data_IF_098194765062
#
_entry.id   IF_098194765062
#
_cell.length_a   1.000
_cell.length_b   1.000
_cell.length_c   1.000
_cell.angle_alpha   90.00
_cell.angle_beta   90.00
_cell.angle_gamma   90.00
#
_symmetry.space_group_name_H-M   'P 1'
#
loop_
_entity.id
_entity.type
_entity.pdbx_description
1 polymer ?
#
# COMPACT_ATOMS: atom_id res chain seq x y z
N UNK A 1 7.46 -13.47 -1.45
CA UNK A 1 6.52 -14.55 -0.76
C UNK A 1 6.19 -13.97 0.40
N UNK A 2 4.46 -14.06 0.34
CA UNK A 2 3.85 -13.74 1.50
C UNK A 2 4.39 -14.86 2.87
N UNK A 3 5.24 -14.79 3.97
CA UNK A 3 5.58 -15.44 5.25
C UNK A 3 4.47 -16.71 5.12
N UNK A 4 5.07 -17.81 5.95
CA UNK A 4 3.72 -18.79 6.22
C UNK A 4 3.09 -18.47 7.45
N UNK A 5 3.48 -17.47 7.82
CA UNK A 5 3.02 -16.79 9.45
C UNK A 5 1.79 -15.72 8.75
N UNK A 6 1.64 -15.64 7.74
CA UNK A 6 0.23 -14.66 7.40
C UNK A 6 0.75 -13.15 7.10
N UNK A 7 0.08 -11.93 6.50
CA UNK A 7 0.09 -10.81 5.96
C UNK A 7 0.54 -9.75 6.73
N UNK A 8 0.15 -9.57 8.01
CA UNK A 8 0.19 -8.69 8.96
C UNK A 8 0.31 -9.50 10.72
N UNK A 9 1.12 -8.67 11.38
CA UNK A 9 1.73 -9.27 13.15
C UNK A 9 0.06 -9.09 14.06
N UNK A 10 -0.52 -8.56 13.50
CA UNK A 10 -2.03 -8.40 14.18
C UNK A 10 -3.16 -9.21 13.62
N UNK A 11 -2.98 -10.32 12.81
CA UNK A 11 -3.76 -11.71 12.22
C UNK A 11 -4.48 -12.05 13.23
N UNK A 12 -3.62 -12.53 14.51
CA UNK A 12 -4.21 -13.27 16.00
C UNK A 12 -5.59 -12.61 16.57
N UNK A 13 -5.69 -11.54 16.72
CA UNK A 13 -6.50 -10.51 16.92
C UNK A 13 -7.59 -9.97 15.85
N UNK A 14 -7.14 -10.63 14.47
CA UNK A 14 -8.45 -10.20 13.29
C UNK A 14 -9.72 -11.39 13.66
N UNK A 15 -10.76 -11.21 12.88
CA UNK A 15 -11.65 -11.84 12.80
C UNK A 15 -11.27 -13.50 12.58
N UNK A 16 -12.14 -14.36 12.38
CA UNK A 16 -11.51 -16.01 11.95
C UNK A 16 -11.36 -15.91 10.56
N UNK A 17 -12.13 -15.34 9.63
CA UNK A 17 -12.33 -14.95 8.18
C UNK A 17 -10.96 -14.43 7.78
N UNK A 18 -10.42 -13.60 8.28
CA UNK A 18 -9.24 -12.83 8.26
C UNK A 18 -7.93 -13.24 8.32
N UNK A 19 -8.19 -14.41 9.44
CA UNK A 19 -6.74 -15.28 9.96
C UNK A 19 -6.07 -16.24 9.47
N UNK A 20 -6.85 -16.71 7.84
CA UNK A 20 -5.94 -17.27 6.64
C UNK A 20 -4.75 -17.02 6.54
N UNK A 21 -4.27 -18.20 6.18
CA UNK A 21 -2.92 -17.91 4.95
C UNK A 21 -3.60 -17.12 3.47
N UNK A 22 -3.31 -16.67 2.16
CA UNK A 22 -3.54 -16.15 0.96
C UNK A 22 -4.12 -15.06 0.73
N UNK A 23 -5.20 -15.23 -0.38
CA UNK A 23 -5.45 -14.33 -1.03
C UNK A 23 -7.10 -13.58 -0.08
N UNK A 24 -8.02 -14.74 0.12
CA UNK A 24 -9.24 -14.20 0.89
C UNK A 24 -8.84 -13.74 2.47
N UNK A 25 -8.03 -14.03 2.78
CA UNK A 25 -7.36 -13.70 3.86
C UNK A 25 -6.58 -12.72 3.81
N UNK A 26 -6.08 -11.63 2.91
CA UNK A 26 -5.73 -10.55 2.35
C UNK A 26 -7.09 -9.46 2.37
N UNK A 27 -8.11 -10.26 1.40
CA UNK A 27 -9.27 -9.47 0.68
C UNK A 27 -10.30 -9.20 2.19
N UNK A 28 -10.39 -9.63 2.84
CA UNK A 28 -10.86 -9.63 4.14
C UNK A 28 -10.62 -8.99 4.94
N UNK A 29 -9.00 -8.48 5.38
CA UNK A 29 -8.05 -7.72 5.62
C UNK A 29 -8.63 -5.77 5.10
N UNK A 30 -8.77 -5.96 3.53
CA UNK A 30 -8.97 -4.89 2.98
C UNK A 30 -10.28 -4.33 2.91
N UNK A 31 -10.97 -5.34 3.00
CA UNK A 31 -12.91 -4.77 3.59
C UNK A 31 -12.91 -4.14 5.06
N UNK A 32 -12.31 -5.04 5.59
CA UNK A 32 -12.39 -4.41 7.35
C UNK A 32 -11.87 -2.93 7.37
N UNK A 33 -10.59 -2.50 6.33
CA UNK A 33 -9.77 -1.20 6.41
C UNK A 33 -10.90 -0.64 5.89
N UNK A 34 -11.89 -0.48 4.49
CA UNK A 34 -12.55 0.20 4.06
C UNK A 34 -14.13 0.35 4.66
N UNK A 35 -14.06 -0.99 5.57
CA UNK A 35 -14.99 -0.25 6.43
C UNK A 35 -14.87 0.71 7.90
N UNK A 36 -14.06 0.58 8.21
CA UNK A 36 -13.38 1.52 9.50
C UNK A 36 -13.22 2.79 9.64
N UNK A 37 -13.05 3.22 8.14
CA UNK A 37 -12.37 4.59 7.18
C UNK A 37 -13.39 4.85 6.29
N UNK A 38 -14.48 6.66 6.25
CA UNK A 38 -14.93 6.71 5.60
C UNK A 38 -14.38 7.54 4.15
N UNK A 39 -14.79 7.66 2.96
CA UNK A 39 -13.42 8.68 2.20
C UNK A 39 -12.01 7.73 2.24
N UNK A 40 -12.03 6.28 2.39
CA UNK A 40 -10.81 5.51 2.26
C UNK A 40 -10.26 6.21 0.66
N UNK A 41 -9.22 6.44 0.34
CA UNK A 41 -8.42 6.41 -0.87
C UNK A 41 -6.79 6.54 -0.19
N UNK A 42 -6.19 5.87 -1.87
CA UNK A 42 -4.38 5.45 -1.23
C UNK A 42 -4.11 6.37 -2.37
N UNK A 43 -2.99 7.78 -2.18
CA UNK A 43 -2.43 8.15 -3.50
C UNK A 43 -1.23 7.34 -3.35
N UNK A 44 -0.66 6.82 -4.57
CA UNK A 44 0.47 6.18 -4.96
C UNK A 44 1.19 6.80 -5.84
N UNK A 45 2.38 6.99 -4.67
CA UNK A 45 3.73 7.45 -4.97
C UNK A 45 4.23 6.66 -6.00
N UNK A 46 4.92 5.53 -6.05
CA UNK A 46 5.41 5.12 -6.84
C UNK A 46 5.33 3.18 -6.81
N UNK A 47 4.67 2.63 -8.03
CA UNK A 47 4.43 1.06 -8.02
C UNK A 47 5.46 0.89 -9.03
N UNK A 48 6.16 -0.27 -8.44
CA UNK A 48 7.06 -0.55 -9.38
C UNK A 48 7.29 -2.08 -9.30
N UNK A 49 7.26 -2.82 -10.61
CA UNK A 49 7.48 -4.39 -11.47
C UNK A 49 8.49 -4.75 -10.95
N UNK A 50 8.66 -6.09 -10.63
CA UNK A 50 9.52 -6.60 -11.01
C UNK A 50 9.29 -8.47 -11.28
N UNK A 51 9.43 -8.88 -12.35
CA UNK A 51 8.56 -10.04 -12.85
C UNK A 51 7.24 -10.56 -12.06
N UNK A 52 7.40 -11.11 -10.92
CA UNK A 52 6.13 -11.79 -10.04
C UNK A 52 5.61 -10.78 -8.57
N UNK A 53 6.67 -9.66 -8.72
CA UNK A 53 6.59 -9.22 -7.69
C UNK A 53 6.38 -7.15 -8.23
N UNK A 54 4.90 -7.04 -7.04
CA UNK A 54 5.09 -5.63 -6.94
C UNK A 54 5.09 -4.98 -5.80
N UNK A 55 5.69 -3.77 -5.66
CA UNK A 55 6.14 -2.77 -4.50
C UNK A 55 5.35 -1.79 -4.40
N UNK A 56 4.60 -1.15 -3.84
CA UNK A 56 3.66 0.15 -3.75
C UNK A 56 4.27 1.18 -2.87
N UNK A 57 4.51 2.19 -2.86
CA UNK A 57 5.00 3.05 -1.97
C UNK A 57 3.69 3.77 -2.20
N UNK A 58 2.73 4.26 -1.11
CA UNK A 58 1.76 4.90 -0.95
C UNK A 58 1.42 5.34 0.06
N UNK A 59 0.50 6.81 0.34
CA UNK A 59 0.09 7.20 1.37
C UNK A 59 -1.38 7.09 1.59
N UNK A 60 -2.26 6.38 2.47
CA UNK A 60 -3.92 6.43 2.81
C UNK A 60 -3.86 7.21 3.64
N UNK A 61 -5.28 8.03 2.66
CA UNK A 61 -5.82 8.96 3.50
C UNK A 61 -7.56 8.05 3.62
N UNK A 62 -7.94 8.93 4.99
CA UNK A 62 -9.62 8.38 5.66
C UNK A 62 -9.72 9.29 6.55
N UNK A 63 -11.34 9.09 6.85
CA UNK A 63 -11.38 9.67 7.80
C UNK A 63 -12.04 8.15 9.08
N UNK A 64 -11.67 7.85 10.34
CA UNK A 64 -12.22 7.36 10.96
C UNK A 64 -13.22 7.25 11.83
N UNK A 65 -14.21 6.73 11.14
CA UNK A 65 -15.28 6.93 11.54
C UNK A 65 -16.41 5.70 12.18
N UNK A 66 -15.52 4.70 11.97
CA UNK A 66 -16.26 2.91 12.58
C UNK A 66 -15.13 2.13 13.19
N UNK A 67 -15.35 1.44 14.46
CA UNK A 67 -14.57 0.61 14.70
C UNK A 67 -13.58 -0.26 14.55
N UNK A 68 -12.25 -0.30 14.64
CA UNK A 68 -11.32 -1.46 14.39
C UNK A 68 -11.66 -2.21 15.39
N UNK A 69 -12.30 -3.68 15.44
CA UNK A 69 -12.51 -4.15 16.36
C UNK A 69 -11.77 -5.43 15.94
N UNK A 70 -11.23 -5.79 17.64
CA UNK A 70 -10.33 -6.77 17.97
C UNK A 70 -10.74 -7.89 18.62
N UNK A 71 -10.51 -9.35 18.33
CA UNK A 71 -11.30 -10.63 18.37
C UNK A 71 -10.18 -11.53 19.07
N UNK A 72 -10.74 -12.00 20.04
CA UNK A 72 -10.47 -12.88 20.88
C UNK A 72 -9.72 -14.18 19.85
N UNK A 73 -9.51 -15.13 20.19
CA UNK A 73 -8.74 -16.30 19.48
C UNK A 73 -9.95 -16.96 19.69
N UNK A 74 -11.06 -16.89 20.42
CA UNK A 74 -12.40 -17.60 20.04
C UNK A 74 -13.46 -16.90 18.86
N UNK A 75 -12.52 -15.88 18.79
CA UNK A 75 -13.28 -14.98 17.71
C UNK A 75 -14.92 -13.77 18.29
N UNK A 76 -14.75 -13.73 19.38
CA UNK A 76 -15.35 -13.27 20.47
C UNK A 76 -14.70 -11.83 20.15
N UNK A 77 -15.68 -10.43 19.64
CA UNK A 77 -15.28 -9.13 19.35
C UNK A 77 -14.84 -8.65 21.14
N UNK A 78 -14.19 -8.36 21.66
CA UNK A 78 -13.26 -7.67 22.60
C UNK A 78 -13.72 -5.66 22.43
N UNK A 79 -14.42 -5.43 22.93
CA UNK A 79 -14.40 -4.20 23.40
C UNK A 79 -13.54 -3.18 23.62
N UNK A 80 -12.20 -2.71 23.09
CA UNK A 80 -11.40 -1.86 23.18
C UNK A 80 -11.13 -0.31 22.80
N UNK A 81 -11.51 0.46 24.22
CA UNK A 81 -11.00 1.95 23.48
C UNK A 81 -9.72 2.06 23.43
N UNK A 82 -9.34 3.10 22.35
CA UNK A 82 -7.92 2.98 22.39
C UNK A 82 -8.14 4.35 22.17
N UNK A 83 -7.92 5.44 22.49
CA UNK A 83 -7.51 6.90 22.26
C UNK A 83 -5.95 7.05 22.36
N UNK A 84 -5.05 7.41 21.19
CA UNK A 84 -4.02 7.52 21.20
C UNK A 84 -3.63 9.25 20.54
N UNK A 85 -2.47 10.03 21.43
CA UNK A 85 -2.36 11.36 21.28
C UNK A 85 -1.02 11.19 20.07
N UNK A 86 -0.96 10.44 19.24
CA UNK A 86 0.87 10.24 18.53
C UNK A 86 1.21 11.26 18.04
N UNK A 87 0.83 12.65 18.05
CA UNK A 87 1.38 13.86 17.93
C UNK A 87 1.81 14.98 18.99
N UNK A 88 0.50 14.60 19.52
CA UNK A 88 1.51 15.39 20.99
C UNK A 88 2.67 14.63 21.46
N UNK A 89 2.75 13.01 21.58
CA UNK A 89 4.03 12.11 21.47
C UNK A 89 4.93 12.57 20.77
N UNK A 90 4.68 12.89 19.44
CA UNK A 90 5.88 13.08 18.45
C UNK A 90 6.55 14.73 18.53
N UNK A 91 5.71 15.38 19.10
CA UNK A 91 6.04 16.95 19.84
C UNK A 91 7.07 16.49 20.90
N UNK A 92 6.75 15.85 21.88
CA UNK A 92 7.48 15.60 23.25
C UNK A 92 9.13 14.85 22.89
N UNK A 93 8.81 13.95 21.81
CA UNK A 93 9.68 13.30 21.38
C UNK A 93 10.82 13.95 20.06
N UNK A 94 10.35 15.23 19.94
CA UNK A 94 11.10 16.47 19.26
C UNK A 94 10.68 15.95 17.17
N UNK A 95 10.59 14.96 16.91
CA UNK A 95 10.17 14.59 15.77
C UNK A 95 9.27 15.10 14.99
N UNK A 96 8.79 16.27 15.22
CA UNK A 96 7.99 17.58 14.48
C UNK A 96 8.66 18.78 15.60
N UNK A 97 9.41 19.91 14.84
CA UNK A 97 9.41 19.76 13.34
C UNK A 97 10.62 18.69 12.68
N UNK A 98 10.55 17.63 11.48
CA UNK A 98 11.63 17.06 11.35
C UNK A 98 13.14 17.95 11.15
N UNK A 99 13.64 16.99 11.60
CA UNK A 99 15.39 17.81 11.76
C UNK A 99 15.35 17.56 10.44
N UNK A 100 16.43 19.14 10.15
CA UNK A 100 17.11 19.92 8.87
C UNK A 100 18.17 18.14 8.31
N UNK A 101 18.20 17.72 8.66
CA UNK A 101 19.21 16.74 8.00
C UNK A 101 18.09 15.39 7.86
N UNK A 102 17.04 15.36 8.24
CA UNK A 102 15.72 14.22 7.53
C UNK A 102 15.42 14.74 6.42
N UNK A 103 15.38 15.86 6.95
CA UNK A 103 14.41 17.11 5.24
C UNK A 103 15.70 16.70 4.09
N UNK A 104 16.77 16.67 4.17
CA UNK A 104 17.91 16.52 3.36
C UNK A 104 18.03 15.64 3.08
N UNK A 105 17.90 14.26 3.54
CA UNK A 105 18.03 12.95 3.14
C UNK A 105 16.42 12.57 2.39
N UNK A 106 15.49 13.03 3.38
CA UNK A 106 14.19 13.45 1.91
C UNK A 106 14.28 13.98 0.86
N UNK A 107 14.82 15.05 0.79
CA UNK A 107 15.23 15.80 -0.66
C UNK A 107 15.92 14.82 -1.24
N UNK A 108 16.92 14.12 -1.03
CA UNK A 108 18.17 13.21 -1.39
C UNK A 108 17.16 12.33 -2.33
N UNK A 109 16.17 11.51 -1.49
CA UNK A 109 15.44 10.08 -1.72
C UNK A 109 14.58 10.47 -2.85
N UNK A 110 14.00 11.73 -2.69
CA UNK A 110 12.51 12.29 -3.72
C UNK A 110 13.72 12.13 -4.73
N UNK A 111 14.68 13.22 -4.83
CA UNK A 111 15.71 13.11 -6.89
C UNK A 111 15.68 11.97 -6.82
N UNK A 112 16.19 11.02 -6.07
CA UNK A 112 16.92 9.44 -6.63
C UNK A 112 15.37 8.95 -7.38
N UNK A 113 14.31 8.82 -6.61
CA UNK A 113 13.29 8.17 -7.42
C UNK A 113 12.91 9.01 -8.19
N UNK A 114 13.00 10.79 -8.94
CA UNK A 114 12.93 11.29 -10.05
C UNK A 114 13.75 10.86 -10.64
N UNK A 115 14.92 10.88 -10.91
CA UNK A 115 15.95 10.18 -12.30
C UNK A 115 15.56 8.85 -12.34
N UNK A 116 15.29 8.29 -11.17
CA UNK A 116 14.48 6.46 -11.74
C UNK A 116 13.43 6.35 -12.62
N UNK A 117 12.10 7.44 -11.95
CA UNK A 117 11.54 7.86 -12.62
C UNK A 117 11.39 8.75 -14.20
N UNK A 118 12.45 8.90 -14.40
CA UNK A 118 12.65 9.50 -16.11
C UNK A 118 13.23 8.45 -16.77
N UNK A 119 14.10 7.56 -16.32
CA UNK A 119 14.56 6.80 -16.74
C UNK A 119 13.89 5.66 -17.87
N UNK A 120 13.19 5.49 -16.34
CA UNK A 120 11.89 4.84 -16.65
C UNK A 120 10.77 5.06 -17.64
N UNK A 121 10.47 6.14 -17.55
CA UNK A 121 9.71 7.38 -18.64
C UNK A 121 10.33 6.53 -19.91
N UNK A 122 11.59 6.94 -20.28
CA UNK A 122 12.21 7.06 -21.67
C UNK A 122 12.66 5.74 -21.98
N UNK A 123 12.64 4.54 -21.54
CA UNK A 123 12.27 3.21 -21.65
C UNK A 123 11.58 2.79 -22.17
N UNK A 124 10.33 3.45 -21.43
CA UNK A 124 9.19 2.91 -22.00
C UNK A 124 8.23 4.14 -23.57
N UNK A 125 8.68 4.88 -23.69
CA UNK A 125 8.97 4.92 -24.58
C UNK A 125 9.35 5.35 -26.14
N UNK A 126 10.48 4.27 -25.81
CA UNK A 126 11.52 3.85 -26.96
C UNK A 126 10.83 2.35 -26.99
N UNK A 127 10.35 1.90 -26.65
CA UNK A 127 9.56 0.69 -26.28
C UNK A 127 8.06 0.98 -27.13
N UNK A 128 7.52 1.34 -26.96
CA UNK A 128 6.58 1.68 -27.67
C UNK A 128 6.42 2.20 -29.05
N UNK A 129 7.97 3.16 -29.10
CA UNK A 129 8.32 3.61 -30.81
C UNK A 129 8.92 2.05 -31.38
N UNK A 130 9.32 0.94 -30.92
CA UNK A 130 9.72 0.08 -31.33
C UNK A 130 8.70 -0.99 -32.15
N UNK A 131 7.56 -0.96 -31.08
CA UNK A 131 6.16 -2.22 -31.13
C UNK A 131 5.44 -1.41 -32.13
N UNK A 132 5.52 -0.29 -32.85
CA UNK A 132 4.47 0.51 -33.46
C UNK A 132 5.06 0.01 -35.27
N UNK A 133 6.42 -0.38 -35.19
CA UNK A 133 6.98 -0.70 -36.32
C UNK A 133 7.11 -2.68 -36.86
N UNK A 134 6.38 -3.37 -35.95
CA UNK A 134 6.46 -4.68 -36.22
C UNK A 134 5.10 -5.71 -36.40
N UNK A 135 3.88 -5.02 -36.39
CA UNK A 135 2.64 -5.52 -36.25
C UNK A 135 1.94 -5.27 -37.95
N UNK A 136 1.88 -6.03 -38.87
CA UNK A 136 1.29 -6.44 -40.14
C UNK A 136 0.01 -6.82 -39.88
N UNK A 137 -1.15 -5.31 -40.34
CA UNK A 137 -2.35 -6.14 -40.04
C UNK A 137 -2.89 -7.32 -40.49
N UNK A 138 -3.55 -8.02 -39.78
CA UNK A 138 -4.15 -9.36 -40.21
C UNK A 138 -5.53 -8.79 -39.85
N UNK A 139 -6.30 -8.98 -41.42
CA UNK A 139 -7.77 -8.45 -41.84
C UNK A 139 -8.21 -10.17 -41.35
N UNK A 140 -9.13 -10.36 -40.30
CA UNK A 140 -10.16 -11.25 -40.34
C UNK A 140 -11.04 -11.10 -40.78
N UNK A 141 -11.64 -11.70 -41.98
CA UNK A 141 -12.86 -12.17 -42.95
C UNK A 141 -13.44 -13.50 -42.09
N UNK A 142 -15.05 -12.73 -41.44
CA UNK A 142 -15.75 -13.66 -40.68
C UNK A 142 -16.73 -13.98 -42.37
N UNK A 143 -16.57 -15.45 -42.23
CA UNK A 143 -17.87 -16.22 -42.68
C UNK A 143 -18.30 -17.12 -41.84
#
# INVERSE_FOLDING_TARGET
MIGVGGFTRERKTAPPSARGTGPDAFYELALRLRAAFEDLRYEIHHAVTEWNLVTVNSTMHGHHTAPIAFYTEDGKIVERWANRDDLTLAKQLGWVPPTPAYLIRMARAERHAQRIRRRVAGESEMSRHTTDRAIPSMRFSHR
#
